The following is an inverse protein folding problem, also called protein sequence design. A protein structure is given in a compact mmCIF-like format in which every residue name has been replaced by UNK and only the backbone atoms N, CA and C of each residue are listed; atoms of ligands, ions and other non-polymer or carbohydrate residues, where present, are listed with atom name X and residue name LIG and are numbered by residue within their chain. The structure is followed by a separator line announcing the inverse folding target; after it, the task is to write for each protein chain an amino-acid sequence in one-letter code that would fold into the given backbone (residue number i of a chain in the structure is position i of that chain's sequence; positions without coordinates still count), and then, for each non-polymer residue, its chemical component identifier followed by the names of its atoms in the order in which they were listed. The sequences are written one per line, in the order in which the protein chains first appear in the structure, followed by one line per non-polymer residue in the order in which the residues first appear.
data_IF_971522939082
#
_entry.id   IF_971522939082
#
_cell.length_a   1.000
_cell.length_b   1.000
_cell.length_c   1.000
_cell.angle_alpha   90.00
_cell.angle_beta   90.00
_cell.angle_gamma   90.00
#
_symmetry.space_group_name_H-M   'P 1'
#
loop_
_entity.id
_entity.type
_entity.pdbx_description
1 polymer ?
#
# COMPACT_ATOMS: atom_id res chain seq x y z
N UNK A 1 9.26 3.34 2.39
CA UNK A 1 9.29 1.63 2.82
C UNK A 1 9.81 0.96 1.93
N UNK A 2 10.86 0.16 2.46
CA UNK A 2 10.70 -1.01 1.88
C UNK A 2 10.22 -1.76 1.12
N UNK A 3 10.46 -2.60 0.26
CA UNK A 3 9.32 -3.10 -0.64
C UNK A 3 9.62 -5.11 -0.78
N UNK A 4 8.79 -6.11 0.09
CA UNK A 4 9.02 -6.81 -0.14
C UNK A 4 8.91 -7.84 -1.09
N UNK A 5 7.32 -7.59 -1.72
CA UNK A 5 7.13 -7.87 -2.98
C UNK A 5 6.98 -6.57 -4.16
N UNK A 6 7.11 -6.86 -5.12
CA UNK A 6 6.24 -6.72 -6.13
C UNK A 6 5.88 -7.18 -7.38
N UNK A 7 4.62 -7.50 -8.16
CA UNK A 7 4.40 -8.46 -9.13
C UNK A 7 2.74 -7.91 -9.56
N UNK A 8 2.72 -8.28 -11.02
CA UNK A 8 1.72 -7.88 -11.95
C UNK A 8 0.68 -9.03 -12.08
N UNK A 9 -0.51 -8.67 -12.00
CA UNK A 9 -1.54 -9.62 -11.98
C UNK A 9 -1.92 -9.60 -14.07
N UNK A 10 -2.29 -10.73 -13.83
CA UNK A 10 -2.99 -10.84 -15.65
C UNK A 10 -3.54 -10.04 -16.02
N UNK A 11 -4.14 -9.10 -15.42
CA UNK A 11 -4.75 -7.54 -15.55
C UNK A 11 -4.01 -6.57 -16.36
N UNK A 12 -2.27 -6.77 -15.83
CA UNK A 12 -1.50 -5.69 -16.19
C UNK A 12 -1.84 -4.97 -14.97
N UNK A 13 -2.07 -5.17 -13.57
CA UNK A 13 -2.43 -4.01 -12.56
C UNK A 13 -0.60 -4.48 -11.90
N UNK A 14 0.15 -3.43 -11.25
CA UNK A 14 0.81 -4.14 -10.89
C UNK A 14 0.72 -3.84 -8.75
N UNK A 15 0.82 -4.52 -8.00
CA UNK A 15 0.70 -5.01 -7.00
C UNK A 15 1.84 -5.20 -6.25
N UNK A 16 2.02 -3.83 -5.34
CA UNK A 16 3.00 -3.79 -4.22
C UNK A 16 3.03 -4.05 -2.56
N UNK A 17 3.73 -4.74 -2.26
CA UNK A 17 3.78 -5.67 -0.45
C UNK A 17 4.52 -4.55 0.00
N UNK A 18 4.41 -4.10 1.55
CA UNK A 18 6.01 -3.24 1.67
C UNK A 18 6.95 -4.73 2.45
N UNK A 19 7.75 -4.21 3.31
CA UNK A 19 8.01 -5.26 4.17
C UNK A 19 7.11 -4.52 5.33
N UNK A 20 7.68 -6.15 6.40
CA UNK A 20 6.59 -6.29 7.55
C UNK A 20 6.89 -5.54 8.32
N UNK A 21 6.01 -4.57 8.95
CA UNK A 21 6.21 -4.12 10.03
C UNK A 21 5.72 -4.68 11.15
N UNK A 22 6.23 -4.55 12.40
CA UNK A 22 5.87 -4.85 14.00
C UNK A 22 4.39 -5.29 14.42
N UNK A 23 3.79 -4.11 13.98
CA UNK A 23 2.38 -3.85 14.16
C UNK A 23 1.91 -2.50 13.51
N UNK A 24 0.46 -2.77 13.42
CA UNK A 24 -0.55 -1.67 12.74
C UNK A 24 -0.09 -0.42 12.66
N UNK A 25 0.07 -0.16 14.08
CA UNK A 25 0.91 1.23 14.66
C UNK A 25 1.72 1.28 14.15
N UNK A 26 3.00 1.00 13.52
CA UNK A 26 4.13 0.90 13.12
C UNK A 26 4.40 1.18 11.91
N UNK A 27 3.32 0.77 10.87
CA UNK A 27 2.97 0.89 9.80
C UNK A 27 2.22 2.28 9.77
N UNK A 28 1.05 2.35 10.35
CA UNK A 28 0.37 3.61 10.17
C UNK A 28 1.48 5.37 10.89
N UNK A 29 2.10 4.55 11.68
CA UNK A 29 3.22 6.41 12.29
C UNK A 29 4.11 6.59 11.15
N UNK A 30 4.72 5.37 10.32
CA UNK A 30 5.48 5.32 9.29
C UNK A 30 4.41 6.24 7.93
N UNK A 31 3.35 6.40 7.80
CA UNK A 31 3.11 6.41 6.63
C UNK A 31 2.52 8.02 7.22
N UNK A 32 2.43 8.61 8.74
CA UNK A 32 2.23 9.71 8.59
C UNK A 32 3.25 10.37 8.75
N UNK A 33 4.85 9.88 8.41
CA UNK A 33 6.40 10.84 8.57
C UNK A 33 5.86 11.92 6.73
N UNK A 34 5.02 11.05 5.94
CA UNK A 34 4.41 11.60 4.33
C UNK A 34 4.02 12.67 4.28
N UNK A 35 4.27 13.73 3.85
CA UNK A 35 3.43 15.12 3.95
C UNK A 35 2.12 14.97 3.48
N UNK A 36 1.33 15.59 3.91
CA UNK A 36 -0.25 15.64 3.89
C UNK A 36 -0.99 13.90 4.41
N UNK A 37 -0.40 12.92 4.98
CA UNK A 37 -1.03 11.73 5.65
C UNK A 37 -0.93 11.92 7.12
N UNK A 38 -1.06 13.10 7.44
CA UNK A 38 -0.99 13.70 9.08
C UNK A 38 -2.39 12.54 9.88
N UNK A 39 -3.38 12.36 8.63
CA UNK A 39 -4.61 11.55 9.02
C UNK A 39 -4.72 9.99 8.84
N UNK A 40 -3.66 9.45 8.50
CA UNK A 40 -3.85 8.26 8.55
C UNK A 40 -3.80 7.78 9.11
N UNK A 41 -5.13 6.27 9.18
CA UNK A 41 -5.78 5.87 10.45
C UNK A 41 -6.07 4.33 10.01
N UNK A 42 -6.29 3.26 10.71
CA UNK A 42 -6.95 2.27 10.68
C UNK A 42 -8.37 1.77 10.61
N UNK A 43 -9.13 1.22 9.66
CA UNK A 43 -10.27 1.41 9.08
C UNK A 43 -10.90 -0.03 9.97
N UNK A 44 -12.00 -0.06 9.33
CA UNK A 44 -13.27 -1.44 9.59
C UNK A 44 -11.98 -2.26 9.66
N UNK A 45 -12.35 -3.56 10.09
CA UNK A 45 -11.40 -4.75 9.71
C UNK A 45 -12.38 -5.67 8.62
N UNK A 46 -12.55 -5.86 7.08
CA UNK A 46 -13.02 -6.43 6.08
C UNK A 46 -12.73 -7.41 6.29
N UNK A 47 -14.04 -8.88 6.51
CA UNK A 47 -13.71 -10.25 6.51
C UNK A 47 -13.51 -10.93 5.65
N UNK A 48 -13.39 -10.64 4.16
CA UNK A 48 -12.42 -11.32 3.10
C UNK A 48 -12.34 -9.94 2.47
N UNK A 49 -10.83 -10.46 2.50
CA UNK A 49 -10.00 -9.00 1.14
C UNK A 49 -8.52 -9.87 0.47
N UNK A 50 -7.95 -10.69 1.29
CA UNK A 50 -6.75 -11.17 1.24
C UNK A 50 -6.49 -12.24 1.66
N UNK A 51 -6.78 -14.18 0.44
CA UNK A 51 -6.16 -15.34 0.97
C UNK A 51 -7.02 -16.23 1.91
N UNK A 52 -8.17 -15.39 2.84
CA UNK A 52 -8.52 -15.98 3.74
C UNK A 52 -8.38 -14.92 5.28
N UNK A 53 -7.13 -14.34 5.21
CA UNK A 53 -7.07 -13.63 6.13
C UNK A 53 -7.63 -12.27 6.05
N UNK A 54 -7.50 -11.95 7.83
CA UNK A 54 -8.35 -10.71 7.89
C UNK A 54 -7.81 -9.41 8.18
N UNK A 55 -7.76 -8.47 7.53
CA UNK A 55 -7.43 -7.35 6.56
C UNK A 55 -8.08 -6.39 7.19
N UNK A 56 -7.56 -5.08 7.09
CA UNK A 56 -8.26 -3.67 7.97
C UNK A 56 -7.83 -2.50 6.94
N UNK A 57 -8.77 -1.86 6.45
CA UNK A 57 -8.22 -1.07 5.32
C UNK A 57 -7.55 0.33 5.91
N UNK A 58 -6.34 0.91 5.30
CA UNK A 58 -5.94 1.94 5.97
C UNK A 58 -6.64 3.01 4.93
N UNK A 59 -7.27 4.43 5.63
CA UNK A 59 -8.13 5.61 5.20
C UNK A 59 -6.95 6.62 5.49
N UNK A 60 -6.89 7.79 4.69
CA UNK A 60 -6.51 8.78 4.48
C UNK A 60 -4.98 8.94 4.19
N UNK A 61 -4.74 8.02 2.90
CA UNK A 61 -3.48 7.79 2.32
C UNK A 61 -3.88 8.89 1.65
N UNK A 62 -2.95 10.08 1.45
CA UNK A 62 -2.83 10.99 0.32
C UNK A 62 -2.21 10.56 -0.56
N UNK A 63 -1.33 9.22 -1.00
CA UNK A 63 -0.61 8.79 -1.79
C UNK A 63 -1.18 8.55 -3.28
N UNK A 64 -2.96 8.36 -2.51
CA UNK A 64 -4.48 8.27 -3.10
C UNK A 64 -4.69 9.72 -4.03
N UNK A 65 -3.78 10.55 -3.93
CA UNK A 65 -4.79 11.97 -4.28
C UNK A 65 -4.48 12.17 -5.81
N UNK A 66 -3.71 11.63 -6.58
CA UNK A 66 -3.02 11.77 -8.07
C UNK A 66 -4.06 10.36 -8.61
N UNK A 67 -4.35 9.85 -7.79
CA UNK A 67 -5.12 8.08 -8.67
C UNK A 67 -4.75 7.11 -8.89
N UNK A 68 -3.24 7.19 -8.24
CA UNK A 68 -2.05 6.17 -7.79
C UNK A 68 -2.46 4.85 -7.40
N UNK A 69 -3.05 4.99 -6.22
CA UNK A 69 -3.27 3.81 -5.63
C UNK A 69 -4.69 3.98 -5.20
N UNK A 70 -5.31 2.47 -5.52
CA UNK A 70 -6.70 2.54 -5.12
C UNK A 70 -6.76 0.97 -4.16
N UNK A 71 -7.34 1.23 -3.15
CA UNK A 71 -7.52 -0.07 -2.20
C UNK A 71 -6.59 -0.81 -1.59
N UNK A 72 -5.97 0.14 -0.86
CA UNK A 72 -4.82 -0.05 0.04
C UNK A 72 -5.46 -0.81 1.54
N UNK A 73 -4.69 -2.20 1.47
CA UNK A 73 -5.10 -2.82 2.44
C UNK A 73 -4.28 -3.35 3.39
N UNK A 74 -3.92 -2.88 4.66
CA UNK A 74 -3.26 -4.07 5.96
C UNK A 74 -3.36 -5.19 6.02
N UNK A 75 -2.46 -6.68 6.51
CA UNK A 75 -3.14 -7.76 6.83
C UNK A 75 -1.77 -8.40 7.42
N UNK A 76 -2.28 -9.27 8.47
CA UNK A 76 -1.14 -9.68 9.09
C UNK A 76 -0.47 -10.98 8.81
N UNK A 77 0.93 -11.93 8.57
CA UNK A 77 0.96 -12.87 7.97
C UNK A 77 2.02 -13.05 9.08
N UNK A 78 2.08 -14.15 10.15
CA UNK A 78 3.03 -14.44 10.60
C UNK A 78 3.84 -13.61 11.71
N UNK A 79 2.47 -12.86 12.67
CA UNK A 79 2.84 -11.62 13.42
C UNK A 79 3.61 -10.03 13.19
N UNK A 80 3.66 -10.19 11.65
CA UNK A 80 3.88 -9.20 10.94
C UNK A 80 2.63 -8.44 10.02
N UNK A 81 2.58 -6.95 9.96
CA UNK A 81 2.23 -6.34 9.23
C UNK A 81 2.14 -6.09 8.00
N UNK A 82 1.49 -6.11 7.13
CA UNK A 82 1.84 -6.06 5.61
C UNK A 82 0.80 -4.84 5.07
N UNK A 83 1.62 -3.55 4.23
CA UNK A 83 0.27 -3.14 3.84
C UNK A 83 0.74 -3.21 1.95
N UNK A 84 -0.62 -4.23 1.19
CA UNK A 84 -0.97 -3.82 -0.34
C UNK A 84 -1.64 -2.89 -0.69
N UNK A 85 -0.84 -3.29 -1.87
CA UNK A 85 -1.80 -1.77 -2.68
C UNK A 85 -1.63 -2.19 -4.09
N UNK A 86 -2.63 -1.96 -5.10
CA UNK A 86 -2.18 -1.83 -6.45
C UNK A 86 -2.50 -0.68 -7.48
N UNK A 87 -1.49 -0.95 -8.69
CA UNK A 87 -1.67 0.38 -9.59
C UNK A 87 -1.92 -0.35 -10.80
N UNK A 88 -3.18 0.85 -11.17
CA UNK A 88 -3.97 0.86 -12.56
C UNK A 88 -2.73 1.28 -14.00
N UNK A 89 -2.61 0.68 -14.95
CA UNK A 89 -1.88 0.89 -16.00
C UNK A 89 -0.25 0.94 -15.85
N UNK A 90 0.12 0.35 -14.71
CA UNK A 90 1.23 0.49 -14.36
C UNK A 90 2.23 0.25 -15.55
N UNK A 91 3.18 0.57 -16.15
CA UNK A 91 4.07 0.16 -17.51
C UNK A 91 3.37 0.40 -18.61
N UNK A 92 1.95 0.77 -18.67
CA UNK A 92 1.90 1.96 -20.02
C UNK A 92 1.94 3.03 -20.70
N UNK A 93 2.53 3.88 -19.74
CA UNK A 93 2.87 4.87 -19.80
C UNK A 93 4.37 5.35 -19.11
N UNK A 94 5.12 6.50 -20.31
CA UNK A 94 6.66 6.43 -19.71
C UNK A 94 6.26 7.50 -18.29
N UNK A 95 5.66 8.62 -17.91
CA UNK A 95 5.57 8.89 -16.73
C UNK A 95 5.17 8.69 -15.25
N UNK A 96 4.93 7.37 -15.64
CA UNK A 96 4.40 7.12 -14.58
C UNK A 96 5.02 5.70 -13.78
N UNK A 97 6.47 5.47 -13.61
CA UNK A 97 7.64 4.43 -12.91
C UNK A 97 7.05 4.19 -11.59
N UNK A 98 7.91 3.20 -11.28
CA UNK A 98 7.58 2.68 -9.98
C UNK A 98 8.48 3.50 -9.13
N UNK A 99 9.44 4.17 -9.47
CA UNK A 99 9.68 5.61 -8.51
C UNK A 99 9.22 6.30 -8.33
N UNK A 100 8.68 7.04 -8.72
CA UNK A 100 7.31 8.01 -8.48
C UNK A 100 6.54 7.48 -7.70
N UNK A 101 6.35 6.14 -7.42
CA UNK A 101 5.06 5.48 -6.51
C UNK A 101 5.53 5.79 -4.97
N UNK A 102 6.88 5.75 -4.80
CA UNK A 102 7.34 5.95 -3.55
C UNK A 102 8.53 7.37 -3.35
N UNK A 103 7.91 8.18 -3.69
CA UNK A 103 8.75 9.33 -3.77
C UNK A 103 9.95 9.73 -4.32
N UNK A 104 10.72 8.37 -4.43
CA UNK A 104 12.21 8.44 -4.78
C UNK A 104 12.43 9.24 -5.91
N UNK A 105 12.95 10.70 -5.73
CA UNK A 105 13.41 11.20 -7.13
C UNK A 105 14.50 11.16 -7.12
N UNK A 106 15.19 10.70 -8.63
CA UNK A 106 16.13 10.26 -9.52
C UNK A 106 17.21 11.51 -9.12
#
# INVERSE_FOLDING_TARGET
MDISKAYFNRNNRLYVVSEGFDSIESEIEYLKQFEGNEKVEEGAALEHNHKGDAVSELFDIKCTDKGYFRDCFTYEENGKYYMEFYKIDAGRNKDHNLYEMFGFNK
#
